data_IF_192588168144
#
_entry.id   IF_192588168144
#
_cell.length_a   1.000
_cell.length_b   1.000
_cell.length_c   1.000
_cell.angle_alpha   90.00
_cell.angle_beta   90.00
_cell.angle_gamma   90.00
#
_symmetry.space_group_name_H-M   'P 1'
#
loop_
_entity.id
_entity.type
_entity.pdbx_description
1 polymer ?
#
# COMPACT_ATOMS: atom_id res chain seq x y z
N UNK A 1 -26.89 -11.76 -18.58
CA UNK A 1 -27.16 -12.92 -17.35
C UNK A 1 -25.66 -13.61 -17.49
N UNK A 2 -24.63 -13.42 -16.36
CA UNK A 2 -23.22 -13.58 -16.36
C UNK A 2 -23.28 -15.33 -16.02
N UNK A 3 -21.98 -15.93 -15.86
CA UNK A 3 -21.95 -17.42 -16.04
C UNK A 3 -23.10 -18.26 -15.23
N UNK A 4 -23.23 -17.61 -14.05
CA UNK A 4 -23.97 -18.22 -12.68
C UNK A 4 -25.36 -17.63 -12.30
N UNK A 5 -26.62 -18.19 -13.48
CA UNK A 5 -27.68 -18.03 -13.46
C UNK A 5 -28.09 -18.21 -12.54
N UNK A 6 -28.40 -18.96 -11.59
CA UNK A 6 -28.65 -19.64 -10.44
C UNK A 6 -28.35 -18.84 -9.25
N UNK A 7 -27.53 -18.03 -8.98
CA UNK A 7 -27.33 -17.26 -7.53
C UNK A 7 -28.11 -16.02 -7.70
N UNK A 8 -28.98 -15.36 -8.34
CA UNK A 8 -29.79 -14.39 -8.51
C UNK A 8 -29.14 -13.19 -9.28
N UNK A 9 -30.13 -12.48 -9.67
CA UNK A 9 -29.45 -11.10 -10.56
C UNK A 9 -28.72 -10.11 -10.07
N UNK A 10 -28.55 -9.98 -8.79
CA UNK A 10 -27.65 -8.83 -7.97
C UNK A 10 -26.40 -9.90 -6.97
N UNK A 11 -26.15 -11.38 -7.45
CA UNK A 11 -25.03 -11.74 -6.63
C UNK A 11 -23.91 -11.87 -7.76
N UNK A 12 -23.04 -11.40 -7.33
CA UNK A 12 -21.85 -11.68 -8.07
C UNK A 12 -20.86 -12.53 -7.57
N UNK A 13 -20.57 -13.37 -8.59
CA UNK A 13 -19.12 -14.32 -8.05
C UNK A 13 -18.46 -14.30 -9.53
N UNK A 14 -17.22 -15.09 -8.59
CA UNK A 14 -16.43 -15.02 -9.42
C UNK A 14 -15.38 -15.85 -9.02
N UNK A 15 -14.83 -16.78 -10.69
CA UNK A 15 -13.95 -18.08 -9.83
C UNK A 15 -12.72 -17.41 -10.73
N UNK A 16 -11.68 -17.00 -10.12
CA UNK A 16 -10.94 -16.50 -10.40
C UNK A 16 -9.11 -17.36 -9.87
N UNK A 17 -8.63 -17.96 -10.79
CA UNK A 17 -7.31 -18.25 -10.12
C UNK A 17 -5.74 -17.31 -10.86
N UNK A 18 -5.27 -16.28 -9.98
CA UNK A 18 -4.18 -15.54 -9.74
C UNK A 18 -2.95 -16.28 -9.37
N UNK A 19 -2.17 -15.54 -10.15
CA UNK A 19 -0.91 -16.13 -9.53
C UNK A 19 -0.05 -14.60 -9.27
N UNK A 20 0.32 -14.88 -7.85
CA UNK A 20 1.16 -14.00 -6.96
C UNK A 20 2.83 -14.52 -6.85
N UNK A 21 3.29 -13.33 -6.78
CA UNK A 21 4.75 -13.46 -6.32
C UNK A 21 5.38 -12.90 -6.11
N UNK A 22 6.30 -13.10 -5.74
CA UNK A 22 7.74 -11.81 -5.51
C UNK A 22 9.15 -12.37 -4.93
N UNK A 23 10.00 -11.39 -5.04
CA UNK A 23 11.58 -11.66 -4.94
C UNK A 23 12.28 -10.44 -3.95
N UNK A 24 12.94 -10.51 -2.87
CA UNK A 24 13.61 -9.62 -2.51
C UNK A 24 14.87 -9.80 -2.42
N UNK A 25 15.97 -9.33 -2.28
CA UNK A 25 17.30 -9.00 -1.64
C UNK A 25 17.50 -7.74 -0.85
N UNK A 26 18.41 -8.16 0.01
CA UNK A 26 18.29 -7.50 1.08
C UNK A 26 20.19 -7.47 1.96
N UNK A 27 20.70 -6.03 1.83
CA UNK A 27 22.39 -6.17 2.54
C UNK A 27 22.68 -5.39 4.03
N UNK A 28 22.96 -5.81 4.22
CA UNK A 28 23.41 -4.90 5.82
C UNK A 28 25.10 -4.38 6.00
N UNK A 29 25.02 -3.46 5.48
CA UNK A 29 26.37 -3.04 6.22
C UNK A 29 26.54 -2.41 7.25
N UNK A 30 27.52 -2.61 8.00
CA UNK A 30 28.08 -1.79 9.45
C UNK A 30 29.47 -1.60 9.34
N UNK A 31 29.99 -0.73 9.40
CA UNK A 31 31.52 -0.14 9.70
C UNK A 31 31.05 1.07 11.18
N UNK A 32 32.00 0.76 11.76
CA UNK A 32 32.66 1.70 12.65
C UNK A 32 31.72 2.42 13.56
N UNK A 33 30.02 1.92 13.61
CA UNK A 33 29.34 2.56 14.51
C UNK A 33 27.99 2.98 13.28
N UNK A 34 28.18 2.67 11.41
CA UNK A 34 27.54 3.35 10.80
C UNK A 34 26.72 2.19 10.33
N UNK A 35 25.72 1.84 10.32
CA UNK A 35 24.76 0.78 9.94
C UNK A 35 24.10 0.87 8.82
N UNK A 36 23.95 0.71 7.63
CA UNK A 36 23.37 1.18 6.53
C UNK A 36 22.50 -0.49 6.41
N UNK A 37 21.54 -0.49 6.23
CA UNK A 37 20.31 -1.58 5.46
C UNK A 37 19.63 -1.18 3.99
N UNK A 38 20.14 -2.04 2.93
CA UNK A 38 19.45 -1.44 1.23
C UNK A 38 19.12 -2.85 1.04
N UNK A 39 18.06 -2.64 0.49
CA UNK A 39 17.00 -3.50 -0.17
C UNK A 39 16.19 -3.38 -1.18
N UNK A 40 15.99 -4.01 -2.28
CA UNK A 40 15.13 -3.99 -3.11
C UNK A 40 13.69 -5.44 -3.02
N UNK A 41 12.67 -5.28 -3.28
CA UNK A 41 11.50 -6.04 -3.48
C UNK A 41 10.97 -6.04 -4.64
N UNK A 42 10.82 -7.17 -5.42
CA UNK A 42 9.80 -6.83 -6.79
C UNK A 42 8.48 -7.94 -6.22
N UNK A 43 7.55 -7.53 -6.68
CA UNK A 43 6.62 -8.00 -6.41
C UNK A 43 5.85 -8.40 -7.90
N UNK A 44 5.13 -9.71 -8.28
CA UNK A 44 4.59 -9.46 -9.46
C UNK A 44 3.02 -10.28 -9.14
N UNK A 45 2.30 -9.77 -10.22
CA UNK A 45 0.43 -10.57 -9.92
C UNK A 45 0.56 -10.18 -11.47
N UNK A 46 -0.17 -11.81 -11.66
CA UNK A 46 -1.20 -11.81 -12.43
C UNK A 46 -2.66 -12.25 -12.67
N UNK A 47 -2.82 -11.42 -12.90
CA UNK A 47 -4.48 -11.64 -12.71
C UNK A 47 -5.58 -12.67 -13.20
N UNK A 48 -4.56 -13.22 -13.87
CA UNK A 48 -5.19 -15.52 -14.79
C UNK A 48 -6.61 -15.26 -15.89
N UNK A 49 -6.63 -16.51 -16.06
CA UNK A 49 -7.55 -16.22 -17.17
C UNK A 49 -8.86 -15.62 -17.36
N UNK A 50 -9.51 -15.87 -16.08
CA UNK A 50 -10.77 -15.42 -16.13
C UNK A 50 -10.65 -14.08 -16.67
N UNK A 51 -10.09 -13.00 -16.17
CA UNK A 51 -10.16 -11.85 -17.18
C UNK A 51 -9.11 -10.99 -18.24
N UNK A 52 -8.97 -12.67 -18.76
CA UNK A 52 -7.83 -12.35 -20.07
C UNK A 52 -8.76 -13.33 -21.60
N UNK A 53 -9.31 -13.83 -20.68
CA UNK A 53 -10.89 -14.64 -21.54
C UNK A 53 -11.03 -13.06 -22.69
N UNK A 54 -11.98 -13.45 -24.37
CA UNK A 54 -11.70 -12.78 -24.45
C UNK A 54 -13.85 -11.91 -24.47
N UNK A 55 -14.50 -13.29 -24.58
CA UNK A 55 -15.88 -12.84 -24.20
C UNK A 55 -15.93 -11.96 -22.50
N UNK A 56 -14.98 -12.13 -22.00
CA UNK A 56 -15.03 -11.18 -20.66
C UNK A 56 -14.03 -9.56 -21.04
N UNK A 57 -13.56 -9.57 -22.00
CA UNK A 57 -12.52 -8.35 -22.54
C UNK A 57 -13.77 -7.43 -22.94
N UNK A 58 -14.80 -8.29 -24.10
CA UNK A 58 -15.63 -8.06 -24.45
C UNK A 58 -16.96 -7.12 -23.84
N UNK A 59 -17.62 -8.14 -23.16
CA UNK A 59 -18.62 -7.54 -22.16
C UNK A 59 -17.91 -6.54 -21.33
N UNK A 60 -16.70 -6.28 -20.88
CA UNK A 60 -15.95 -5.26 -20.12
C UNK A 60 -15.94 -3.97 -20.78
N UNK A 61 -15.64 -4.17 -22.04
CA UNK A 61 -15.54 -3.10 -23.20
C UNK A 61 -16.72 -2.91 -23.12
N UNK A 62 -17.58 -3.59 -23.49
CA UNK A 62 -19.27 -3.03 -23.34
C UNK A 62 -19.78 -2.19 -22.35
N UNK A 63 -19.10 -2.82 -21.11
CA UNK A 63 -19.89 -2.18 -19.73
C UNK A 63 -18.99 -0.69 -19.48
N UNK A 64 -17.78 -0.64 -19.95
CA UNK A 64 -16.85 0.39 -19.88
C UNK A 64 -17.06 1.18 -20.83
N UNK A 65 -17.23 1.55 -21.88
CA UNK A 65 -16.83 2.26 -22.85
C UNK A 65 -15.66 2.35 -23.31
N UNK A 66 -14.75 2.00 -22.35
CA UNK A 66 -12.93 1.53 -22.24
C UNK A 66 -12.30 0.18 -22.99
N UNK A 67 -11.37 0.63 -23.14
CA UNK A 67 -10.33 -0.49 -24.31
C UNK A 67 -9.75 -1.85 -23.19
N UNK A 68 -10.06 -2.71 -23.42
CA UNK A 68 -9.18 -4.12 -22.48
C UNK A 68 -7.39 -4.00 -22.57
N UNK A 69 -7.00 -3.31 -22.14
CA UNK A 69 -5.64 -3.29 -21.95
C UNK A 69 -4.72 -2.98 -21.33
N UNK A 70 -4.72 -4.11 -20.20
CA UNK A 70 -4.62 -4.45 -18.97
C UNK A 70 -3.56 -5.06 -19.34
N UNK A 71 -2.16 -5.40 -18.86
CA UNK A 71 -1.16 -6.17 -19.06
C UNK A 71 -1.18 -7.50 -18.10
N UNK A 72 -0.89 -8.38 -18.86
CA UNK A 72 -0.87 -10.30 -18.47
C UNK A 72 -0.16 -10.30 -16.94
N UNK A 73 1.02 -8.87 -16.79
CA UNK A 73 1.74 -9.43 -15.97
C UNK A 73 2.21 -7.57 -15.15
N UNK A 74 1.36 -7.47 -13.72
CA UNK A 74 1.17 -6.30 -13.21
C UNK A 74 2.94 -6.61 -12.04
N UNK A 75 3.46 -5.57 -12.08
CA UNK A 75 4.77 -5.69 -11.25
C UNK A 75 5.21 -4.42 -10.57
N UNK A 76 5.63 -4.37 -9.28
CA UNK A 76 5.99 -3.45 -8.47
C UNK A 76 6.93 -3.56 -7.83
N UNK A 77 7.91 -2.04 -7.93
CA UNK A 77 9.58 -2.20 -6.86
C UNK A 77 9.58 -1.55 -5.81
N UNK A 78 10.06 -2.23 -5.09
CA UNK A 78 9.65 -1.64 -3.54
C UNK A 78 11.41 -1.51 -2.95
N UNK A 79 11.88 -0.55 -3.03
CA UNK A 79 13.09 -0.03 -2.66
C UNK A 79 12.86 0.15 -0.89
N UNK A 80 13.56 -0.13 -0.45
CA UNK A 80 14.13 0.23 1.03
C UNK A 80 15.77 0.74 1.05
N UNK A 81 15.64 1.56 2.05
CA UNK A 81 16.98 2.42 2.55
C UNK A 81 16.59 2.85 3.95
N UNK A 82 17.39 1.69 4.65
CA UNK A 82 17.44 2.62 6.26
C UNK A 82 18.80 3.04 6.64
N UNK A 83 19.62 4.04 7.38
CA UNK A 83 20.75 4.76 7.74
C UNK A 83 20.92 4.62 8.94
N UNK A 84 21.53 4.05 10.21
CA UNK A 84 21.68 4.76 11.05
C UNK A 84 22.88 4.54 12.13
N UNK A 85 23.33 5.75 12.32
CA UNK A 85 24.57 5.65 12.65
C UNK A 85 24.28 6.50 14.64
N UNK A 86 25.74 6.72 15.12
CA UNK A 86 25.70 7.09 16.81
C UNK A 86 26.01 8.62 16.44
N UNK A 87 25.34 9.74 17.22
CA UNK A 87 25.73 11.15 16.60
C UNK A 87 26.80 11.26 16.96
N UNK A 88 27.93 11.76 16.26
CA UNK A 88 29.48 12.11 16.37
C UNK A 88 30.19 12.77 17.78
N UNK A 89 28.38 13.54 18.32
CA UNK A 89 29.36 13.80 19.36
C UNK A 89 29.09 13.47 20.56
N UNK A 90 28.75 12.67 20.67
CA UNK A 90 27.79 11.88 21.90
C UNK A 90 27.51 10.08 21.42
N UNK A 91 28.08 9.57 22.55
CA UNK A 91 28.27 8.14 22.96
C UNK A 91 26.74 7.36 23.37
N UNK A 92 25.95 8.25 23.41
CA UNK A 92 24.29 7.98 23.93
C UNK A 92 23.44 8.12 23.30
N UNK A 93 23.88 9.05 21.87
CA UNK A 93 22.52 9.56 21.03
C UNK A 93 22.59 8.37 19.53
N UNK A 94 21.63 7.94 19.04
CA UNK A 94 21.69 7.01 17.94
C UNK A 94 20.16 8.06 17.00
N UNK A 95 20.97 8.36 15.85
CA UNK A 95 19.89 8.87 14.71
C UNK A 95 20.01 7.62 13.94
N UNK A 96 18.13 7.74 13.59
CA UNK A 96 18.03 6.24 12.41
C UNK A 96 17.07 7.64 11.66
N UNK A 97 17.28 7.34 10.19
CA UNK A 97 16.56 7.36 9.17
C UNK A 97 16.28 6.46 8.17
N UNK A 98 14.83 6.18 7.73
CA UNK A 98 14.17 4.72 6.86
C UNK A 98 13.55 5.64 5.68
N UNK A 99 14.22 5.38 4.50
CA UNK A 99 13.26 5.51 3.13
C UNK A 99 12.89 4.30 2.92
N UNK A 100 11.42 4.31 2.61
CA UNK A 100 11.37 2.70 1.76
C UNK A 100 9.68 2.80 0.76
N UNK A 101 9.58 2.21 -0.31
CA UNK A 101 8.11 2.10 -1.02
C UNK A 101 7.88 0.66 -0.80
N UNK A 102 6.55 0.59 -0.03
CA UNK A 102 5.49 -0.47 -0.30
C UNK A 102 4.66 -0.40 -1.08
N UNK A 103 4.41 -1.23 -1.84
CA UNK A 103 3.49 -1.39 -2.39
C UNK A 103 2.45 -2.35 -1.87
N UNK A 104 1.02 -2.80 -2.37
CA UNK A 104 0.21 -3.43 -2.10
C UNK A 104 -0.61 -4.07 -2.75
N UNK A 105 -1.34 -4.82 -3.19
CA UNK A 105 -1.91 -5.42 -4.17
C UNK A 105 -2.87 -5.17 -3.82
N UNK A 106 -4.41 -4.35 -4.06
CA UNK A 106 -6.04 -3.99 -4.00
C UNK A 106 -6.55 -5.00 -3.96
N UNK A 107 -7.37 -5.03 -3.14
CA UNK A 107 -8.42 -6.60 -2.69
C UNK A 107 -9.01 -7.05 -4.55
N UNK A 108 -8.68 -8.52 -4.37
CA UNK A 108 -9.12 -9.14 -5.62
C UNK A 108 -10.39 -9.01 -6.00
N UNK A 109 -11.27 -8.29 -5.07
CA UNK A 109 -12.92 -8.12 -5.81
C UNK A 109 -12.87 -7.34 -6.80
N UNK A 110 -12.07 -6.05 -6.13
CA UNK A 110 -12.21 -4.50 -7.03
C UNK A 110 -11.13 -5.02 -8.87
N UNK A 111 -10.67 -6.18 -8.94
CA UNK A 111 -10.12 -6.92 -9.92
C UNK A 111 -11.33 -7.50 -11.16
N UNK A 112 -11.69 -8.81 -10.01
CA UNK A 112 -12.96 -9.85 -10.68
C UNK A 112 -14.55 -9.56 -10.40
N UNK A 113 -14.63 -7.84 -9.97
CA UNK A 113 -16.20 -7.90 -10.29
C UNK A 113 -16.89 -7.92 -11.42
N UNK A 114 -17.79 -8.51 -11.46
CA UNK A 114 -18.54 -8.33 -13.08
C UNK A 114 -18.98 -7.37 -13.71
N UNK A 115 -18.77 -7.24 -15.12
CA UNK A 115 -19.40 -6.14 -15.88
C UNK A 115 -20.70 -6.67 -16.19
N UNK A 116 -21.49 -7.51 -15.98
CA UNK A 116 -22.71 -7.93 -16.66
C UNK A 116 -24.07 -7.34 -15.69
N UNK A 117 -23.79 -6.97 -14.41
CA UNK A 117 -24.56 -6.10 -13.04
C UNK A 117 -24.79 -4.87 -13.46
N UNK A 118 -23.86 -4.14 -14.43
CA UNK A 118 -24.35 -2.56 -15.06
C UNK A 118 -24.27 -1.60 -13.75
N UNK A 119 -23.78 -1.65 -12.50
CA UNK A 119 -24.01 -0.60 -11.24
C UNK A 119 -22.59 -0.46 -11.23
N UNK A 120 -21.56 -1.11 -10.98
CA UNK A 120 -20.44 -1.21 -10.56
C UNK A 120 -19.19 -2.65 -11.06
N UNK A 121 -18.18 -2.32 -11.77
CA UNK A 121 -17.86 -3.01 -12.60
C UNK A 121 -15.94 -3.32 -12.18
N UNK A 122 -15.74 -4.17 -11.96
CA UNK A 122 -13.99 -4.62 -11.83
C UNK A 122 -12.97 -4.25 -12.92
N UNK A 123 -11.74 -4.16 -12.18
CA UNK A 123 -11.06 -3.50 -13.09
C UNK A 123 -9.39 -4.16 -13.25
N UNK A 124 -9.42 -5.20 -14.09
CA UNK A 124 -7.90 -5.75 -14.03
C UNK A 124 -6.93 -5.25 -14.08
N UNK A 125 -6.59 -3.61 -14.80
CA UNK A 125 -6.25 -3.09 -14.68
C UNK A 125 -5.28 -2.24 -13.53
N UNK A 126 -5.90 -2.49 -12.44
CA UNK A 126 -5.29 -1.83 -11.68
C UNK A 126 -4.06 -1.76 -11.20
N UNK A 127 -3.46 -0.84 -10.91
CA UNK A 127 -1.97 -0.66 -10.27
C UNK A 127 -2.10 -1.00 -9.04
N UNK A 128 -1.11 -1.25 -7.90
CA UNK A 128 -0.44 -1.65 -6.93
C UNK A 128 -1.12 -0.31 -5.58
N UNK A 129 -1.35 -0.49 -5.04
CA UNK A 129 -1.43 0.63 -4.10
C UNK A 129 0.23 0.68 -3.21
N UNK A 130 0.18 2.25 -3.43
CA UNK A 130 1.73 2.76 -3.95
C UNK A 130 1.94 3.63 -2.55
N UNK A 131 2.84 3.23 -1.25
CA UNK A 131 3.07 4.20 -0.11
C UNK A 131 4.95 3.89 -0.22
N UNK A 132 5.23 5.72 -0.13
CA UNK A 132 5.96 6.23 0.16
C UNK A 132 6.37 6.57 1.95
N UNK A 133 7.17 6.29 2.45
CA UNK A 133 6.98 6.45 3.80
C UNK A 133 8.86 6.75 4.27
N UNK A 134 8.87 7.56 4.71
CA UNK A 134 10.30 8.65 5.30
C UNK A 134 9.92 8.92 7.16
N UNK A 135 10.75 8.27 7.16
CA UNK A 135 11.27 8.17 9.01
C UNK A 135 12.66 8.37 9.74
N UNK A 136 12.43 9.36 10.55
CA UNK A 136 13.53 10.15 11.22
C UNK A 136 13.39 9.86 12.43
N UNK A 137 14.52 9.41 13.62
CA UNK A 137 14.43 9.47 14.53
C UNK A 137 15.38 9.01 15.25
N UNK A 138 15.48 10.11 17.15
CA UNK A 138 16.99 10.35 17.48
C UNK A 138 16.20 9.42 19.17
N UNK A 139 17.09 8.72 19.31
CA UNK A 139 16.99 8.04 20.69
C UNK A 139 18.38 8.31 21.11
N UNK A 140 18.20 8.73 22.75
CA UNK A 140 18.84 9.39 23.26
C UNK A 140 18.86 9.00 25.09
N UNK A 141 20.00 8.17 25.32
CA UNK A 141 19.83 8.07 27.23
C UNK A 141 19.95 9.48 27.88
N UNK A 142 19.85 9.73 28.68
CA UNK A 142 20.06 10.74 29.22
C UNK A 142 20.29 10.15 31.27
N UNK A 143 21.51 10.45 31.38
CA UNK A 143 21.66 9.53 32.74
C UNK A 143 22.45 8.16 32.83
N UNK A 144 21.83 7.57 33.62
CA UNK A 144 22.20 5.95 33.98
C UNK A 144 20.65 4.93 33.39
N UNK A 145 19.58 5.98 33.75
CA UNK A 145 18.21 5.26 34.22
C UNK A 145 17.32 5.66 32.81
N UNK A 146 17.52 7.03 31.98
CA UNK A 146 16.16 7.04 31.71
C UNK A 146 16.82 7.15 30.21
N UNK A 147 15.78 7.14 29.05
CA UNK A 147 15.81 7.01 27.48
C UNK A 147 15.05 7.83 27.25
N UNK A 148 15.05 8.81 25.95
CA UNK A 148 13.83 9.39 25.05
C UNK A 148 14.21 8.96 23.92
N UNK A 149 12.76 9.04 23.35
CA UNK A 149 12.78 8.63 21.88
C UNK A 149 11.97 9.31 21.06
N UNK A 150 12.19 9.63 20.26
CA UNK A 150 11.68 10.76 19.19
C UNK A 150 11.26 10.51 17.78
N UNK A 151 10.37 10.21 17.51
CA UNK A 151 10.11 9.75 16.04
C UNK A 151 9.25 10.63 14.96
N UNK A 152 9.31 11.25 13.76
CA UNK A 152 8.66 11.56 12.44
C UNK A 152 8.35 10.82 11.81
N UNK A 153 7.54 10.71 11.36
CA UNK A 153 7.34 9.71 9.90
C UNK A 153 6.49 10.56 9.33
N UNK A 154 6.29 10.45 7.69
CA UNK A 154 5.83 10.85 6.52
C UNK A 154 5.74 9.50 6.07
N UNK A 155 4.16 9.10 5.87
CA UNK A 155 3.63 8.46 4.54
C UNK A 155 2.68 8.85 3.74
N UNK A 156 2.99 8.81 2.48
CA UNK A 156 2.46 9.30 1.35
C UNK A 156 1.96 7.97 0.73
N UNK A 157 0.56 7.85 0.65
CA UNK A 157 -0.03 6.90 0.30
C UNK A 157 -1.10 7.39 -1.55
N UNK A 158 -0.82 6.31 -2.65
CA UNK A 158 -0.91 7.11 -4.17
C UNK A 158 -1.59 5.88 -4.28
N UNK A 159 -2.22 5.93 -5.65
CA UNK A 159 -3.04 4.98 -6.24
C UNK A 159 -3.92 3.79 -5.35
N UNK A 160 -4.55 4.34 -4.53
CA UNK A 160 -5.66 4.00 -3.82
C UNK A 160 -6.74 3.58 -4.58
N UNK A 161 -7.86 2.13 -4.50
CA UNK A 161 -9.18 2.23 -4.81
C UNK A 161 -9.82 3.31 -4.94
N UNK A 162 -10.78 4.12 -5.53
CA UNK A 162 -11.82 4.67 -5.72
C UNK A 162 -12.79 3.75 -6.99
N UNK A 163 -13.75 5.09 -7.16
CA UNK A 163 -14.74 4.91 -8.52
C UNK A 163 -14.79 5.81 -9.06
N UNK A 164 -14.95 5.62 -10.67
CA UNK A 164 -14.23 6.75 -11.53
C UNK A 164 -15.81 6.06 -12.38
N UNK A 165 -16.62 7.09 -12.65
CA UNK A 165 -18.30 7.45 -12.95
C UNK A 165 -17.88 6.83 -14.74
N UNK A 166 -18.14 5.98 -15.27
CA UNK A 166 -17.56 6.17 -16.90
C UNK A 166 -18.86 5.82 -17.80
N UNK A 167 -19.09 6.33 -18.59
CA UNK A 167 -20.12 6.20 -19.37
C UNK A 167 -20.69 4.72 -20.02
N UNK A 168 -21.98 4.57 -19.67
CA UNK A 168 -22.99 3.00 -19.67
C UNK A 168 -22.83 2.90 -21.63
N UNK A 169 -22.93 1.77 -22.81
CA UNK A 169 -22.70 1.52 -24.13
C UNK A 169 -24.01 1.88 -24.30
N UNK A 170 -25.36 1.73 -23.43
CA UNK A 170 -26.35 1.67 -23.90
C UNK A 170 -26.54 3.17 -24.21
N UNK A 171 -27.05 3.73 -25.88
CA UNK A 171 -27.62 4.45 -25.62
C UNK A 171 -28.82 5.05 -24.69
N UNK A 172 -29.21 6.24 -23.15
CA UNK A 172 -29.52 5.85 -22.63
C UNK A 172 -29.24 4.80 -20.94
N UNK A 173 -28.32 4.37 -21.69
CA UNK A 173 -27.99 3.56 -20.25
C UNK A 173 -27.81 4.23 -18.57
N UNK A 174 -27.71 3.40 -17.80
CA UNK A 174 -27.36 3.98 -16.71
C UNK A 174 -25.76 4.17 -16.80
N UNK A 175 -25.12 4.97 -15.81
CA UNK A 175 -23.43 5.29 -15.73
C UNK A 175 -23.10 3.81 -15.15
N UNK A 176 -22.33 3.53 -15.20
CA UNK A 176 -21.39 2.35 -14.71
C UNK A 176 -20.26 3.07 -13.91
N UNK A 177 -20.17 2.25 -12.52
CA UNK A 177 -18.60 2.79 -11.35
C UNK A 177 -17.72 1.97 -11.41
N UNK A 178 -16.65 2.36 -12.30
CA UNK A 178 -15.61 1.73 -12.52
C UNK A 178 -14.82 1.81 -11.50
N UNK A 179 -13.82 0.63 -10.51
CA UNK A 179 -12.91 0.89 -9.88
C UNK A 179 -11.84 1.30 -9.94
N UNK A 180 -10.99 1.82 -10.34
CA UNK A 180 -10.33 2.71 -10.25
C UNK A 180 -9.24 3.50 -9.00
N UNK A 181 -7.52 3.34 -9.81
CA UNK A 181 -6.50 3.86 -8.86
C UNK A 181 -6.70 5.94 -8.54
N UNK A 182 -7.59 6.49 -8.37
CA UNK A 182 -7.67 7.50 -8.13
C UNK A 182 -7.58 8.04 -6.60
N UNK A 183 -7.16 7.65 -6.02
CA UNK A 183 -7.44 7.98 -4.14
C UNK A 183 -6.07 8.47 -4.07
N UNK A 184 -5.90 9.47 -2.92
CA UNK A 184 -4.50 9.96 -2.71
C UNK A 184 -4.62 9.73 -1.13
N UNK A 185 -3.66 9.65 -0.27
CA UNK A 185 -3.86 9.86 1.52
C UNK A 185 -2.29 10.40 1.79
N UNK A 186 -2.22 11.10 2.77
CA UNK A 186 -1.24 11.93 3.47
C UNK A 186 -1.31 11.60 4.92
N UNK A 187 -0.30 10.41 5.75
CA UNK A 187 -0.35 11.06 7.08
C UNK A 187 1.16 11.38 7.34
N UNK A 188 0.95 12.21 8.60
CA UNK A 188 2.66 12.67 9.25
C UNK A 188 2.13 12.54 10.80
N UNK A 189 3.33 12.55 11.27
CA UNK A 189 2.75 12.19 12.78
C UNK A 189 4.59 12.30 13.36
N UNK A 190 4.35 12.50 14.96
CA UNK A 190 5.51 13.07 15.72
C UNK A 190 5.36 12.08 16.83
N UNK A 191 6.09 10.78 17.08
CA UNK A 191 5.78 9.85 18.34
C UNK A 191 7.28 9.98 19.26
N UNK A 192 6.91 10.32 20.38
CA UNK A 192 7.56 10.60 22.02
C UNK A 192 7.11 9.26 22.63
N UNK A 193 9.38 8.66 23.34
CA UNK A 193 8.38 7.85 24.27
C UNK A 193 9.38 8.30 24.87
N UNK A 194 9.31 7.84 26.57
CA UNK A 194 10.16 8.12 27.58
C UNK A 194 9.91 7.15 28.53
N UNK A 195 11.38 6.37 28.44
CA UNK A 195 11.53 4.88 28.78
C UNK A 195 12.81 5.00 30.64
N UNK A 196 11.84 4.66 31.87
CA UNK A 196 12.98 4.90 32.99
C UNK A 196 13.04 3.23 33.24
N UNK A 197 14.35 2.80 33.47
CA UNK A 197 14.34 1.72 33.65
C UNK A 197 14.65 1.59 35.81
N UNK A 198 14.15 0.44 35.98
CA UNK A 198 13.65 0.45 37.43
C UNK A 198 14.91 0.96 38.29
N UNK A 199 14.90 2.18 38.56
CA UNK A 199 15.92 2.42 39.48
C UNK A 199 15.06 3.13 40.58
N UNK A 200 15.76 2.92 41.90
CA UNK A 200 15.14 3.23 43.17
C UNK A 200 13.69 3.36 43.36
N UNK A 201 13.18 1.98 43.29
CA UNK A 201 11.43 1.54 43.39
C UNK A 201 10.77 1.88 42.63
N UNK A 202 11.10 2.69 41.37
CA UNK A 202 10.58 3.34 40.49
C UNK A 202 10.53 2.76 38.51
N UNK A 203 9.81 2.17 37.85
CA UNK A 203 9.98 2.34 36.55
C UNK A 203 8.53 2.31 35.81
N UNK A 204 9.31 2.68 34.66
CA UNK A 204 8.21 2.64 33.90
C UNK A 204 8.14 3.39 32.26
N UNK A 205 7.09 3.50 31.63
CA UNK A 205 7.56 4.21 29.84
C UNK A 205 5.84 5.03 29.95
N UNK A 206 6.14 5.89 28.97
CA UNK A 206 4.84 6.76 28.75
C UNK A 206 5.29 6.26 27.08
N UNK A 207 4.58 6.87 26.00
CA UNK A 207 4.46 7.24 24.87
C UNK A 207 2.99 8.11 24.73
N UNK A 208 3.58 8.92 23.75
CA UNK A 208 2.70 9.74 23.37
C UNK A 208 3.16 10.34 21.68
N UNK A 209 1.80 9.65 21.12
CA UNK A 209 1.36 9.81 19.12
C UNK A 209 0.97 11.12 18.72
N UNK A 210 1.17 12.06 18.28
CA UNK A 210 0.62 13.24 16.95
C UNK A 210 0.28 12.29 16.07
N UNK A 211 -0.45 12.72 15.00
CA UNK A 211 -0.89 12.15 14.18
C UNK A 211 -1.78 13.06 13.11
N UNK A 212 -1.68 13.47 12.04
CA UNK A 212 -2.57 14.07 10.85
C UNK A 212 -2.46 13.51 9.91
N UNK A 213 -4.15 12.99 9.71
CA UNK A 213 -3.88 11.90 8.41
C UNK A 213 -5.15 12.44 7.61
N UNK A 214 -4.57 13.14 5.99
CA UNK A 214 -5.45 13.54 5.02
C UNK A 214 -5.44 12.53 4.18
N UNK A 215 -7.17 12.74 3.84
CA UNK A 215 -7.55 11.78 2.52
C UNK A 215 -7.71 12.70 1.60
N UNK A 216 -7.55 11.95 0.36
CA UNK A 216 -8.18 13.28 -1.36
C UNK A 216 -8.60 12.19 -1.69
N UNK A 217 -10.28 12.67 -2.04
CA UNK A 217 -10.82 11.67 -2.98
C UNK A 217 -11.11 12.42 -4.18
N UNK A 218 -11.16 12.01 -5.15
CA UNK A 218 -11.41 12.85 -6.83
C UNK A 218 -12.90 12.45 -6.65
#
# INVERSE_FOLDING_TARGET
>A
PGPFKEFGQYRWTFNAYPLMGGAYIQDKFEKSSLIINAGVRVDWFMPGSTVEDEDWKLQWEEATTQHAAWGKIQHAVSPRFGISFPFPLSAHTKLFFSYGHFNQIPELQFYYRDPYTGSFTGNPGLQFEKTILYEFGLTRQIGRDWAFDIKSYAKDISEQVGTTRVPGVQIGGLPVDLYDNVGYARARGLEFELTKKHSYFISGKMTYNIQWANGYSS
#
